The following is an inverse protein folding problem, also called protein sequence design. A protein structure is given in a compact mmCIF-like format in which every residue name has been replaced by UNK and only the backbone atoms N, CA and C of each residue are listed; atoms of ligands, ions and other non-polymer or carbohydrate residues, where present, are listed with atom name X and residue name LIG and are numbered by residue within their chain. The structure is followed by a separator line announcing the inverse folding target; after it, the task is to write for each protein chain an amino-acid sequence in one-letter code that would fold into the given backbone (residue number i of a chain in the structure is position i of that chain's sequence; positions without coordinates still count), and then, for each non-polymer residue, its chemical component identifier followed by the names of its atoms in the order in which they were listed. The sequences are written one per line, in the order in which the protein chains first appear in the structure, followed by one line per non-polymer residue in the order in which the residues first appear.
data_IF_256997811396
#
_entry.id   IF_256997811396
#
_cell.length_a   1.000
_cell.length_b   1.000
_cell.length_c   1.000
_cell.angle_alpha   90.00
_cell.angle_beta   90.00
_cell.angle_gamma   90.00
#
_symmetry.space_group_name_H-M   'P 1'
#
loop_
_entity.id
_entity.type
_entity.pdbx_description
1 polymer ?
#
# COMPACT_ATOMS: atom_id res chain seq x y z
N UNK A 1 9.23 1.56 -12.85
CA UNK A 1 8.47 2.27 -13.18
C UNK A 1 7.37 2.44 -11.55
N UNK A 2 6.90 3.15 -10.79
CA UNK A 2 6.18 3.22 -9.56
C UNK A 2 5.18 2.81 -9.37
N UNK A 3 4.58 2.41 -8.17
CA UNK A 3 3.02 2.09 -7.98
C UNK A 3 2.09 2.65 -8.61
N UNK A 4 1.43 2.43 -9.70
CA UNK A 4 0.25 2.65 -11.16
C UNK A 4 -0.97 2.93 -9.97
N UNK A 5 -0.96 2.14 -8.84
CA UNK A 5 -2.34 2.61 -7.99
C UNK A 5 -2.01 3.76 -6.59
N UNK A 6 -0.67 4.44 -6.71
CA UNK A 6 -0.04 5.13 -5.52
C UNK A 6 -1.21 6.11 -5.60
N UNK A 7 -2.47 6.54 -5.93
CA UNK A 7 -2.62 7.76 -6.00
C UNK A 7 -4.13 7.87 -5.29
N UNK A 8 -4.10 6.17 -5.71
CA UNK A 8 -5.77 5.60 -5.00
C UNK A 8 -5.56 5.30 -3.99
N UNK A 9 -4.42 4.35 -3.41
CA UNK A 9 -4.20 3.59 -2.74
C UNK A 9 -4.18 4.19 -1.44
N UNK A 10 -4.99 3.16 -0.03
CA UNK A 10 -5.11 3.96 1.18
C UNK A 10 -3.92 4.42 1.61
N UNK A 11 -3.00 3.45 1.70
CA UNK A 11 -1.52 3.77 2.03
C UNK A 11 -0.86 4.84 2.58
N UNK A 12 -1.38 5.33 1.06
CA UNK A 12 -0.41 6.98 0.69
C UNK A 12 -1.19 7.65 1.85
N UNK A 13 -2.70 7.82 1.83
CA UNK A 13 -3.73 8.56 2.54
C UNK A 13 -2.68 8.71 4.15
N UNK A 14 -2.82 7.03 4.62
CA UNK A 14 -2.54 6.86 5.91
C UNK A 14 -1.08 7.64 6.37
N UNK A 15 -0.65 7.59 5.50
CA UNK A 15 1.41 8.33 5.69
C UNK A 15 0.91 9.79 5.50
N UNK A 16 -0.24 9.92 4.67
CA UNK A 16 -0.22 11.84 4.55
C UNK A 16 -0.97 12.29 5.92
N UNK A 17 -1.45 11.40 6.34
CA UNK A 17 -2.41 11.65 7.66
C UNK A 17 -1.44 11.27 9.21
N UNK A 18 -0.23 10.72 8.83
CA UNK A 18 0.91 10.28 9.87
C UNK A 18 0.55 9.09 11.17
N UNK A 19 -0.44 8.09 10.12
CA UNK A 19 -1.02 7.15 10.80
C UNK A 19 -0.14 6.20 10.24
N UNK A 20 0.84 5.76 9.74
CA UNK A 20 1.52 5.47 8.78
C UNK A 20 3.15 5.89 8.51
N UNK A 21 4.36 4.93 8.65
CA UNK A 21 5.35 5.31 8.43
C UNK A 21 5.81 5.86 7.25
N UNK A 22 6.53 6.90 6.69
CA UNK A 22 6.78 6.73 5.17
C UNK A 22 7.63 5.63 4.64
N UNK A 23 7.99 4.75 5.47
CA UNK A 23 8.88 3.84 4.85
C UNK A 23 7.96 2.79 3.98
N UNK A 24 6.56 2.81 4.65
CA UNK A 24 5.40 2.44 3.62
C UNK A 24 5.28 2.74 1.90
N UNK A 25 5.41 3.80 2.03
CA UNK A 25 5.31 4.24 0.39
C UNK A 25 6.50 5.22 0.14
N UNK A 26 7.50 4.76 0.36
CA UNK A 26 9.00 4.66 0.13
C UNK A 26 9.53 4.03 -0.83
N UNK A 27 8.98 2.58 0.00
CA UNK A 27 10.04 0.97 -0.13
C UNK A 27 8.90 0.37 -1.57
N UNK A 28 7.72 0.58 -1.22
CA UNK A 28 6.79 -0.10 -1.94
C UNK A 28 5.77 0.30 -3.04
N UNK A 29 5.78 1.76 -3.08
CA UNK A 29 5.09 2.71 -3.95
C UNK A 29 6.01 3.38 -4.94
N UNK A 30 7.05 4.20 -4.05
CA UNK A 30 7.66 5.23 -5.08
C UNK A 30 9.02 4.57 -5.28
N UNK A 31 9.42 3.48 -4.88
CA UNK A 31 11.06 2.63 -5.12
C UNK A 31 10.70 1.93 -6.17
N UNK A 32 11.47 2.26 -7.48
CA UNK A 32 10.85 1.47 -9.13
C UNK A 32 11.34 -0.09 -8.37
N UNK A 33 10.16 -0.96 -9.18
CA UNK A 33 9.87 -2.52 -8.79
C UNK A 33 9.22 -2.63 -7.21
N UNK A 34 9.37 -1.81 -5.81
CA UNK A 34 8.93 -2.20 -4.96
C UNK A 34 7.55 -2.61 -4.92
N UNK A 35 6.96 -2.08 -5.71
CA UNK A 35 5.22 -2.87 -5.64
C UNK A 35 5.05 -4.39 -5.77
N UNK A 36 6.12 -4.68 -6.57
CA UNK A 36 6.43 -6.48 -6.97
C UNK A 36 6.50 -6.88 -5.48
N UNK A 37 7.01 -6.30 -4.38
CA UNK A 37 6.64 -7.04 -2.78
C UNK A 37 5.59 -6.53 -2.17
N UNK A 38 4.67 -5.83 -2.88
CA UNK A 38 3.19 -5.08 -2.51
C UNK A 38 2.03 -6.57 -2.63
N UNK A 39 1.94 -7.07 -1.22
CA UNK A 39 0.38 -8.05 -1.36
C UNK A 39 -0.79 -7.62 -1.90
N UNK A 40 -1.21 -5.95 -1.58
CA UNK A 40 -2.50 -4.77 -2.01
C UNK A 40 -1.90 -5.07 -3.89
N UNK A 41 -0.97 -4.48 -4.30
CA UNK A 41 -0.55 -4.77 -5.99
C UNK A 41 -0.76 -6.26 -6.44
N UNK A 42 -0.62 -7.10 -6.24
CA UNK A 42 -0.98 -8.89 -6.62
C UNK A 42 -2.10 -8.49 -5.87
N UNK A 43 -3.17 -8.59 -5.22
CA UNK A 43 -4.40 -8.35 -5.64
C UNK A 43 -4.98 -7.48 -5.78
N UNK A 44 -5.14 -5.83 -6.36
CA UNK A 44 -5.70 -5.79 -7.36
C UNK A 44 -5.14 -5.70 -9.10
N UNK A 45 -3.83 -6.45 -9.06
CA UNK A 45 -3.88 -6.93 -10.32
C UNK A 45 -4.70 -8.35 -10.45
N UNK A 46 -5.20 -9.29 -9.56
CA UNK A 46 -5.81 -10.27 -9.73
C UNK A 46 -7.15 -9.67 -9.54
N UNK A 47 -7.65 -9.25 -9.21
CA UNK A 47 -8.98 -8.65 -8.80
C UNK A 47 -9.71 -8.98 -7.67
N UNK A 48 -8.94 -9.24 -6.85
CA UNK A 48 -8.74 -9.93 -5.70
C UNK A 48 -9.36 -8.61 -4.60
N UNK A 49 -10.47 -8.52 -3.71
CA UNK A 49 -10.40 -7.84 -2.44
C UNK A 49 -9.84 -8.13 -1.61
N UNK A 50 -9.51 -6.69 -1.06
CA UNK A 50 -8.66 -6.68 0.18
C UNK A 50 -9.42 -5.45 0.73
N UNK A 51 -9.42 -5.13 2.30
CA UNK A 51 -9.66 -4.40 2.71
C UNK A 51 -8.68 -2.91 3.31
N UNK A 52 -9.48 -1.64 3.41
CA UNK A 52 -8.06 -0.32 3.04
C UNK A 52 -6.57 -0.88 4.15
N UNK A 53 -7.21 -1.56 5.62
CA UNK A 53 -6.82 -1.23 6.95
C UNK A 53 -5.39 -2.75 6.18
N UNK A 54 -5.47 -3.38 5.17
CA UNK A 54 -4.46 -4.40 5.01
C UNK A 54 -3.02 -3.35 4.58
N UNK A 55 -2.03 -3.69 4.60
CA UNK A 55 -0.72 -3.24 4.37
C UNK A 55 0.11 -3.87 3.45
N UNK A 56 0.85 -3.15 3.13
CA UNK A 56 1.94 -4.17 1.78
C UNK A 56 2.33 -5.17 1.72
N UNK A 57 2.60 -5.63 3.20
CA UNK A 57 2.88 -6.79 3.72
C UNK A 57 2.04 -7.77 3.11
N UNK A 58 0.60 -7.53 3.64
CA UNK A 58 -0.73 -8.11 3.83
C UNK A 58 -1.06 -8.27 5.25
N UNK A 59 -0.35 -7.58 6.22
CA UNK A 59 -0.87 -7.69 7.56
C UNK A 59 -2.37 -6.84 7.63
N UNK A 60 -2.90 -7.32 8.57
CA UNK A 60 -4.24 -5.43 8.66
C UNK A 60 -3.73 -5.22 10.27
N UNK A 61 -3.95 -4.25 10.06
CA UNK A 61 -3.65 -2.94 11.07
C UNK A 61 -5.61 -2.75 11.40
N UNK A 62 -5.92 -3.03 12.10
CA UNK A 62 -7.11 -2.74 12.83
C UNK A 62 -7.56 -1.77 13.58
N UNK A 63 -6.33 -0.57 13.79
CA UNK A 63 -6.22 0.99 14.08
C UNK A 63 -6.82 1.60 12.94
N UNK A 64 -6.33 1.49 11.31
CA UNK A 64 -6.21 2.33 10.31
C UNK A 64 -8.16 2.06 10.19
N UNK A 65 -8.55 3.24 10.61
CA UNK A 65 -9.71 3.43 9.58
C UNK A 65 -10.03 4.60 8.60
#
# INVERSE_FOLDING_TARGET
MPCKWFTCCPIRRYTEDGKLDDHWVEDYCLKEGGFNQCVRYEKEEKGIYHPNNMLPDGTIDDTLQ
#
